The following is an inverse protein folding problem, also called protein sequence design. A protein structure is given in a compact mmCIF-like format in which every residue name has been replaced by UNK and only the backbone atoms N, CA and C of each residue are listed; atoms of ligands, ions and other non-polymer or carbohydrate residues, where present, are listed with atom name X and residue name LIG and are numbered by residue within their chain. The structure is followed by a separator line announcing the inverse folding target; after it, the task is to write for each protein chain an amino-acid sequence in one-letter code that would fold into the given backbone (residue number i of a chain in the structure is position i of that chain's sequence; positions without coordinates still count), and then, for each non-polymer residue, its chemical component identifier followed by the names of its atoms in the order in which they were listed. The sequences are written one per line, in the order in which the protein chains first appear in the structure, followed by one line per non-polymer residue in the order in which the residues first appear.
data_IF_606969250291
#
_entry.id   IF_606969250291
#
_cell.length_a   1.000
_cell.length_b   1.000
_cell.length_c   1.000
_cell.angle_alpha   90.00
_cell.angle_beta   90.00
_cell.angle_gamma   90.00
#
_symmetry.space_group_name_H-M   'P 1'
#
loop_
_entity.id
_entity.type
_entity.pdbx_description
1 polymer ?
#
# COMPACT_ATOMS: atom_id res chain seq x y z
N UNK A 1 -2.65 -2.75 -19.83
CA UNK A 1 -1.41 -3.42 -19.42
C UNK A 1 -0.74 -3.18 -18.59
N UNK A 2 -0.38 -3.51 -17.55
CA UNK A 2 0.53 -3.41 -16.15
C UNK A 2 1.47 -4.11 -16.22
N UNK A 3 2.69 -3.70 -16.13
CA UNK A 3 4.09 -4.92 -16.06
C UNK A 3 3.55 -6.11 -17.11
N UNK A 4 3.31 -5.87 -18.78
CA UNK A 4 3.14 -6.92 -19.51
C UNK A 4 2.36 -8.10 -19.33
N UNK A 5 1.41 -8.49 -17.92
CA UNK A 5 0.07 -8.91 -17.30
C UNK A 5 -0.92 -8.52 -17.92
N UNK A 6 -1.64 -9.14 -17.93
CA UNK A 6 -3.21 -9.27 -18.14
C UNK A 6 -3.76 -9.43 -17.29
N UNK A 7 -4.65 -7.99 -16.75
CA UNK A 7 -5.42 -8.43 -15.76
C UNK A 7 -6.98 -9.21 -15.59
N UNK A 8 -6.65 -10.24 -15.33
CA UNK A 8 -8.08 -11.09 -15.38
C UNK A 8 -9.02 -10.51 -14.36
N UNK A 9 -9.10 -9.92 -13.31
CA UNK A 9 -10.44 -9.44 -11.87
C UNK A 9 -9.62 -8.15 -11.80
N UNK A 10 -10.67 -7.21 -11.79
CA UNK A 10 -10.58 -5.82 -11.02
C UNK A 10 -11.73 -6.02 -10.59
N UNK A 11 -10.90 -4.92 -8.84
CA UNK A 11 -11.78 -4.72 -7.65
C UNK A 11 -12.62 -3.40 -8.28
N UNK A 12 -13.69 -2.92 -8.16
CA UNK A 12 -13.84 -1.62 -8.69
C UNK A 12 -14.71 -1.12 -6.68
N UNK A 13 -14.92 0.43 -7.05
CA UNK A 13 -15.66 0.53 -5.91
C UNK A 13 -17.02 0.49 -6.12
N UNK A 14 -18.06 0.65 -4.38
CA UNK A 14 -18.87 0.47 -4.43
C UNK A 14 -19.93 1.56 -5.43
N UNK A 15 -19.28 2.50 -5.60
CA UNK A 15 -20.10 3.60 -6.41
C UNK A 15 -19.90 3.70 -8.48
N UNK A 16 -18.96 2.58 -8.32
CA UNK A 16 -18.84 2.51 -10.00
C UNK A 16 -20.19 2.06 -10.30
N UNK A 17 -20.61 3.34 -11.53
CA UNK A 17 -21.78 2.70 -12.27
C UNK A 17 -21.22 2.11 -14.16
N UNK A 18 -20.11 1.80 -14.17
CA UNK A 18 -19.25 2.16 -15.14
C UNK A 18 -19.95 0.12 -15.79
N UNK A 19 -19.17 -0.02 -17.22
CA UNK A 19 -19.05 -1.61 -17.47
C UNK A 19 -18.78 -2.40 -16.87
N UNK A 20 -18.99 -3.55 -16.76
CA UNK A 20 -18.55 -4.56 -15.85
C UNK A 20 -17.90 -5.59 -16.13
N UNK A 21 -17.09 -5.53 -17.92
CA UNK A 21 -15.74 -5.57 -18.60
C UNK A 21 -15.27 -4.66 -19.24
N UNK A 22 -14.18 -4.81 -19.06
CA UNK A 22 -13.27 -3.61 -19.79
C UNK A 22 -12.06 -4.46 -20.97
N UNK A 23 -12.33 -5.11 -21.73
CA UNK A 23 -12.07 -5.92 -22.66
C UNK A 23 -11.87 -7.42 -21.80
N UNK A 24 -10.89 -8.03 -21.27
CA UNK A 24 -11.06 -9.36 -20.88
C UNK A 24 -10.89 -9.38 -19.43
N UNK A 25 -10.91 -8.09 -19.21
CA UNK A 25 -10.95 -7.58 -17.52
C UNK A 25 -12.18 -7.57 -17.10
N UNK A 26 -12.19 -8.75 -15.53
CA UNK A 26 -13.74 -8.53 -15.27
C UNK A 26 -13.48 -7.95 -14.47
N UNK A 27 -14.70 -6.31 -13.71
CA UNK A 27 -14.42 -5.78 -13.11
C UNK A 27 -15.68 -6.32 -11.80
N UNK A 28 -15.18 -6.28 -10.68
CA UNK A 28 -15.80 -7.02 -9.56
C UNK A 28 -16.48 -6.21 -8.38
N UNK A 29 -17.51 -5.66 -8.24
CA UNK A 29 -17.40 -4.31 -6.90
C UNK A 29 -17.49 -5.41 -6.08
N UNK A 30 -16.98 -5.47 -4.92
CA UNK A 30 -16.96 -6.12 -3.54
C UNK A 30 -18.35 -5.71 -2.79
N UNK A 31 -19.41 -6.58 -2.70
CA UNK A 31 -20.53 -6.78 -2.09
C UNK A 31 -20.26 -7.53 -0.51
N UNK A 32 -21.52 -6.70 0.32
CA UNK A 32 -20.88 -7.66 1.85
C UNK A 32 -21.59 -8.67 1.55
N UNK A 33 -20.85 -9.16 2.43
CA UNK A 33 -21.24 -11.15 2.76
C UNK A 33 -22.53 -10.49 3.32
N UNK A 34 -23.54 -11.71 2.59
CA UNK A 34 -25.01 -12.24 2.96
C UNK A 34 -24.63 -12.85 4.12
N UNK A 35 -26.04 -13.50 4.77
CA UNK A 35 -26.23 -14.13 5.90
C UNK A 35 -26.18 -15.79 5.85
N UNK A 36 -26.96 -15.70 3.70
CA UNK A 36 -27.57 -16.65 3.67
C UNK A 36 -26.03 -17.37 2.63
N UNK A 37 -24.81 -16.84 2.94
CA UNK A 37 -23.85 -17.07 1.39
C UNK A 37 -23.06 -18.29 2.11
N UNK A 38 -22.41 -19.03 1.41
CA UNK A 38 -21.46 -20.11 2.00
C UNK A 38 -20.53 -19.73 2.84
N UNK A 39 -19.88 -20.79 3.17
CA UNK A 39 -18.35 -19.92 3.93
C UNK A 39 -17.08 -19.37 2.92
N UNK A 40 -17.34 -20.57 1.77
CA UNK A 40 -15.96 -20.22 0.73
C UNK A 40 -16.69 -18.41 0.17
N UNK A 41 -17.95 -18.53 -0.22
CA UNK A 41 -18.24 -17.20 -0.64
C UNK A 41 -18.25 -16.00 -0.08
N UNK A 42 -18.45 -16.19 1.29
CA UNK A 42 -17.94 -15.25 2.40
C UNK A 42 -16.89 -14.57 2.36
N UNK A 43 -15.45 -15.69 2.69
CA UNK A 43 -13.74 -15.84 2.57
C UNK A 43 -13.70 -15.30 1.17
N UNK A 44 -14.29 -15.45 0.08
CA UNK A 44 -13.86 -14.93 -0.80
C UNK A 44 -14.13 -13.04 -1.47
N UNK A 45 -15.52 -12.92 -0.84
CA UNK A 45 -15.88 -11.05 -0.43
C UNK A 45 -14.82 -10.63 0.49
N UNK A 46 -14.60 -11.71 1.41
CA UNK A 46 -13.54 -10.48 2.39
C UNK A 46 -12.39 -10.45 1.88
N UNK A 47 -11.80 -11.14 1.57
CA UNK A 47 -10.59 -11.04 0.51
C UNK A 47 -10.36 -9.76 -0.22
N UNK A 48 -11.37 -9.81 -1.19
CA UNK A 48 -11.42 -8.51 -2.26
C UNK A 48 -11.95 -7.22 -1.29
N UNK A 49 -12.68 -7.04 -0.49
CA UNK A 49 -12.81 -6.39 0.38
C UNK A 49 -11.35 -5.79 1.15
N UNK A 50 -10.59 -6.81 1.49
CA UNK A 50 -9.39 -6.79 2.23
C UNK A 50 -7.89 -6.24 1.43
N UNK A 51 -7.86 -6.89 -0.20
CA UNK A 51 -7.27 -5.98 -1.12
C UNK A 51 -7.99 -4.48 -2.03
N UNK A 52 -8.53 -4.03 -1.34
CA UNK A 52 -10.03 -2.79 -2.00
C UNK A 52 -9.21 -1.64 -0.95
N UNK A 53 -9.30 -2.72 1.06
CA UNK A 53 -9.31 -1.83 1.84
C UNK A 53 -7.60 -1.09 1.72
N UNK A 54 -6.91 -1.95 1.46
CA UNK A 54 -5.10 -2.07 1.65
C UNK A 54 -4.91 -0.49 0.75
N UNK A 55 -5.56 0.11 -0.33
CA UNK A 55 -5.51 0.84 -1.44
C UNK A 55 -5.65 1.89 -0.82
N UNK A 56 -6.59 1.94 0.37
CA UNK A 56 -7.09 3.70 0.87
C UNK A 56 -5.86 4.13 1.93
N UNK A 57 -5.65 3.40 2.74
CA UNK A 57 -4.08 4.42 3.29
C UNK A 57 -3.22 4.86 2.76
N UNK A 58 -2.29 4.14 1.12
CA UNK A 58 -1.74 4.57 0.58
C UNK A 58 -2.14 5.70 -0.01
N UNK A 59 -2.64 5.99 -0.63
CA UNK A 59 -3.58 7.07 -1.05
C UNK A 59 -3.55 8.07 0.02
N UNK A 60 -4.24 7.66 1.41
CA UNK A 60 -4.02 8.81 2.11
C UNK A 60 -2.86 9.34 2.62
N UNK A 61 -1.81 8.28 2.26
CA UNK A 61 -0.08 8.85 3.07
C UNK A 61 0.20 9.42 1.61
N UNK A 62 -0.20 9.36 -0.07
CA UNK A 62 0.23 10.26 -0.95
C UNK A 62 -0.54 11.40 -0.74
N UNK A 63 -1.66 11.78 -0.33
CA UNK A 63 -2.22 12.71 -0.16
C UNK A 63 -1.43 13.37 0.87
N UNK A 64 -1.48 13.33 2.03
CA UNK A 64 -1.03 14.14 2.87
C UNK A 64 0.45 14.64 3.25
N UNK A 65 0.88 13.28 3.14
CA UNK A 65 2.97 12.79 3.36
C UNK A 65 3.40 13.64 2.16
N UNK A 66 2.78 13.51 0.73
CA UNK A 66 3.61 13.08 -0.33
C UNK A 66 2.83 14.06 -1.37
N UNK A 67 1.91 15.24 -0.91
CA UNK A 67 1.47 16.51 -1.61
C UNK A 67 0.55 16.07 -2.54
N UNK A 68 -0.19 14.76 -2.89
CA UNK A 68 -1.14 14.63 -3.82
C UNK A 68 -2.40 15.09 -3.55
N UNK A 69 -2.04 15.42 -2.77
CA UNK A 69 -3.79 16.62 -2.45
C UNK A 69 -3.61 17.89 -3.46
N UNK A 70 -2.60 18.24 -3.90
CA UNK A 70 -2.61 19.65 -4.55
C UNK A 70 -1.80 19.33 -5.99
N UNK A 71 -2.50 19.75 -6.99
CA UNK A 71 -2.22 19.51 -8.55
C UNK A 71 -0.93 20.80 -8.59
N UNK A 72 0.11 20.77 -8.72
CA UNK A 72 1.34 22.16 -9.35
C UNK A 72 1.52 22.14 -10.44
N UNK A 73 1.01 20.96 -11.47
CA UNK A 73 1.32 21.08 -12.74
C UNK A 73 -0.37 20.94 -13.35
N UNK A 74 0.00 21.47 -14.58
CA UNK A 74 -1.21 21.98 -15.39
C UNK A 74 -1.30 20.93 -16.23
N UNK A 75 -2.77 20.17 -16.74
CA UNK A 75 -3.06 19.58 -17.77
C UNK A 75 -2.75 18.29 -17.76
N UNK A 76 -3.30 17.29 -18.48
CA UNK A 76 -2.92 15.40 -18.07
C UNK A 76 -1.72 15.03 -17.77
N UNK A 77 -0.53 15.84 -18.59
CA UNK A 77 0.37 15.73 -18.72
C UNK A 77 1.10 15.57 -16.86
N UNK A 78 0.92 17.05 -16.35
CA UNK A 78 1.21 17.00 -15.51
C UNK A 78 0.69 16.87 -14.16
N UNK A 79 -0.55 16.29 -14.26
CA UNK A 79 -1.49 15.40 -13.27
C UNK A 79 -0.82 13.91 -13.12
N UNK A 80 -0.11 12.90 -14.55
CA UNK A 80 0.62 11.96 -14.67
C UNK A 80 1.54 12.38 -13.65
N UNK A 81 2.31 13.41 -13.89
CA UNK A 81 3.58 13.76 -13.23
C UNK A 81 3.44 13.97 -11.44
N UNK A 82 2.55 14.61 -11.48
CA UNK A 82 2.10 14.55 -9.73
C UNK A 82 1.96 12.96 -9.34
N UNK A 83 1.26 12.27 -9.58
CA UNK A 83 0.83 10.82 -8.85
C UNK A 83 2.25 10.32 -8.95
N UNK A 84 2.83 10.26 -10.46
CA UNK A 84 3.98 9.09 -10.39
C UNK A 84 5.16 9.93 -8.86
N UNK A 85 5.30 11.68 -8.96
CA UNK A 85 6.23 11.72 -8.17
C UNK A 85 5.70 11.29 -6.86
N UNK A 86 4.47 11.44 -6.30
CA UNK A 86 3.81 11.18 -5.07
C UNK A 86 4.01 9.59 -4.69
N UNK A 87 3.74 8.95 -5.82
CA UNK A 87 3.80 7.19 -5.80
C UNK A 87 5.47 6.95 -5.64
N UNK A 88 6.26 7.38 -5.81
CA UNK A 88 7.89 7.33 -5.99
C UNK A 88 8.26 7.55 -4.65
N UNK A 89 7.87 8.96 -4.21
CA UNK A 89 8.16 9.50 -3.04
C UNK A 89 7.91 8.32 -1.76
N UNK A 90 6.71 7.91 -1.56
CA UNK A 90 5.91 7.24 -1.28
C UNK A 90 6.62 5.59 -1.28
N UNK A 91 7.06 5.04 -2.07
CA UNK A 91 7.59 3.84 -2.61
C UNK A 91 9.32 4.12 -2.19
N UNK A 92 9.99 5.34 -1.78
CA UNK A 92 11.52 5.63 -1.70
C UNK A 92 11.02 5.97 0.00
N UNK A 93 10.44 6.38 0.58
CA UNK A 93 9.97 6.09 2.06
C UNK A 93 9.94 4.86 2.55
N UNK A 94 9.23 3.88 2.17
CA UNK A 94 9.10 2.56 2.31
C UNK A 94 10.63 2.01 2.17
N UNK A 95 11.17 2.13 1.11
CA UNK A 95 12.51 1.01 0.87
C UNK A 95 13.32 1.64 1.83
N UNK A 96 13.57 3.12 2.29
CA UNK A 96 14.72 3.81 3.73
C UNK A 96 14.15 2.55 4.70
N UNK A 97 13.06 3.09 4.88
CA UNK A 97 12.54 2.27 6.45
C UNK A 97 13.09 0.70 6.51
N UNK A 98 13.05 0.02 5.23
CA UNK A 98 13.50 -1.69 5.33
C UNK A 98 15.15 -1.45 5.44
N UNK A 99 15.88 -0.31 4.63
CA UNK A 99 17.28 -0.17 4.75
C UNK A 99 17.67 -0.10 5.91
N UNK A 100 17.01 0.87 6.70
CA UNK A 100 17.54 1.44 8.09
C UNK A 100 17.33 0.67 9.21
N UNK A 101 16.18 -0.72 9.11
CA UNK A 101 16.03 -1.75 10.08
C UNK A 101 17.13 -2.67 9.83
N UNK A 102 17.42 -3.57 8.12
CA UNK A 102 18.74 -3.54 7.95
C UNK A 102 19.82 -3.43 8.53
N UNK A 103 20.11 -2.13 8.58
CA UNK A 103 21.58 -1.68 9.40
C UNK A 103 21.21 -1.75 10.67
N UNK A 104 20.24 -1.31 11.13
CA UNK A 104 20.10 -1.44 12.57
C UNK A 104 20.59 -2.86 12.38
N UNK A 105 19.83 -4.17 12.22
CA UNK A 105 19.98 -5.52 12.39
C UNK A 105 21.37 -5.48 12.27
N UNK A 106 22.19 -5.31 11.16
CA UNK A 106 23.82 -5.95 11.14
C UNK A 106 24.33 -4.91 12.03
N UNK A 107 23.93 -4.09 12.48
CA UNK A 107 24.77 -3.13 13.69
C UNK A 107 24.63 -3.54 15.35
N UNK A 108 23.27 -4.34 15.18
CA UNK A 108 23.17 -4.90 16.78
C UNK A 108 23.83 -6.68 16.51
N UNK A 109 24.15 -7.16 15.28
CA UNK A 109 24.47 -8.86 15.41
C UNK A 109 25.77 -8.93 15.96
N UNK A 110 26.83 -7.82 16.08
CA UNK A 110 28.27 -8.37 17.15
C UNK A 110 27.86 -8.14 18.80
N UNK A 111 26.77 -7.17 18.95
CA UNK A 111 26.56 -7.04 20.70
C UNK A 111 25.70 -8.26 21.08
N UNK A 112 25.13 -9.01 20.24
CA UNK A 112 24.28 -10.73 20.64
C UNK A 112 25.11 -11.32 21.08
N UNK A 113 26.07 -11.54 20.02
CA UNK A 113 27.15 -12.29 20.22
C UNK A 113 28.16 -12.59 21.46
N UNK A 114 28.12 -11.09 21.95
CA UNK A 114 29.58 -10.52 23.23
C UNK A 114 28.53 -10.53 24.40
N UNK A 115 26.97 -10.62 24.59
CA UNK A 115 26.98 -10.41 26.01
C UNK A 115 26.34 -9.24 26.55
N UNK A 116 26.44 -8.50 25.66
CA UNK A 116 26.22 -7.08 25.88
C UNK A 116 24.90 -6.46 26.19
N UNK A 117 24.36 -5.61 27.40
CA UNK A 117 22.93 -5.09 27.08
C UNK A 117 22.34 -4.20 26.10
N UNK A 118 21.32 -4.74 25.48
CA UNK A 118 20.78 -4.28 24.44
C UNK A 118 19.35 -3.50 25.06
N UNK A 119 19.43 -3.44 25.86
CA UNK A 119 17.97 -2.55 26.18
C UNK A 119 17.51 -0.89 25.94
N UNK A 120 18.59 0.02 26.01
CA UNK A 120 18.26 1.24 25.43
C UNK A 120 18.30 1.91 24.65
N UNK A 121 18.93 0.99 23.48
CA UNK A 121 18.74 1.41 22.10
C UNK A 121 17.55 1.14 20.98
N UNK A 122 16.86 -0.37 21.43
CA UNK A 122 15.82 -0.97 21.18
C UNK A 122 14.31 0.49 21.21
N UNK A 123 14.04 1.37 22.07
CA UNK A 123 13.09 1.95 22.62
C UNK A 123 13.23 3.42 21.74
N UNK A 124 14.45 4.07 21.13
CA UNK A 124 15.25 4.77 20.43
C UNK A 124 14.68 4.30 18.95
N UNK A 125 14.96 3.68 18.65
CA UNK A 125 14.93 2.78 16.87
C UNK A 125 13.29 2.78 16.67
N UNK A 126 12.73 1.95 17.57
CA UNK A 126 11.34 1.89 17.79
C UNK A 126 10.71 2.68 17.32
N UNK A 127 11.12 3.80 18.02
CA UNK A 127 10.16 5.30 18.31
C UNK A 127 10.29 5.64 16.86
N UNK A 128 11.69 6.15 16.37
CA UNK A 128 11.74 6.63 15.31
C UNK A 128 11.75 6.05 13.87
N UNK A 129 11.33 4.51 13.73
CA UNK A 129 10.65 3.75 12.58
C UNK A 129 9.15 4.23 12.73
N UNK A 130 8.59 4.43 14.13
CA UNK A 130 7.00 4.29 14.24
C UNK A 130 6.34 6.32 13.76
N UNK A 131 7.78 7.02 14.27
CA UNK A 131 7.33 8.20 13.60
C UNK A 131 7.29 9.32 12.18
N UNK A 132 8.08 8.01 11.45
CA UNK A 132 8.40 8.04 9.93
C UNK A 132 7.55 6.99 9.22
#
# INVERSE_FOLDING_TARGET
RIYGREIKIAAGDRGYRGQQMSGETKIVIPEVPKPLDSAYAKAKKHELFRKRAGIEPVIGHCKNDHRLGRNFYKGLFGDSINVMLAAAAFNFKRALRVLLRLIYWWIQWPKSAFGGDVTVSQNLVCAYVRTF
#
